data_IF_564372050024
#
_entry.id   IF_564372050024
#
_cell.length_a   1.000
_cell.length_b   1.000
_cell.length_c   1.000
_cell.angle_alpha   90.00
_cell.angle_beta   90.00
_cell.angle_gamma   90.00
#
_symmetry.space_group_name_H-M   'P 1'
#
loop_
_entity.id
_entity.type
_entity.pdbx_description
1 polymer ?
#
# COMPACT_ATOMS: atom_id res chain seq x y z
N UNK A 1 -11.63 -8.11 11.97
CA UNK A 1 -11.68 -8.63 10.65
C UNK A 1 -10.47 -7.98 9.76
N UNK A 2 -9.67 -8.53 8.68
CA UNK A 2 -8.72 -8.27 8.30
C UNK A 2 -9.19 -7.92 7.30
N UNK A 3 -9.19 -6.35 6.58
CA UNK A 3 -9.38 -6.15 5.38
C UNK A 3 -9.07 -4.99 4.90
N UNK A 4 -9.19 -4.29 3.30
CA UNK A 4 -8.02 -4.33 2.28
C UNK A 4 -7.42 -3.09 2.80
N UNK A 5 -8.24 -2.18 4.12
CA UNK A 5 -7.50 -0.77 4.33
C UNK A 5 -6.22 -1.53 5.12
N UNK A 6 -6.40 -2.44 5.84
CA UNK A 6 -5.96 -2.80 7.05
C UNK A 6 -4.42 -3.14 6.94
N UNK A 7 -4.58 -3.96 5.62
CA UNK A 7 -3.64 -4.62 4.73
C UNK A 7 -2.64 -3.11 4.26
N UNK A 8 -3.20 -2.57 4.02
CA UNK A 8 -2.52 -1.00 3.08
C UNK A 8 -1.38 -0.88 3.94
N UNK A 9 -2.53 -0.59 5.36
CA UNK A 9 -2.00 0.53 6.14
C UNK A 9 -0.68 -0.08 6.52
N UNK A 10 -1.00 -1.69 7.12
CA UNK A 10 0.44 -2.38 7.17
C UNK A 10 1.21 -2.40 6.61
N UNK A 11 1.72 -2.49 4.87
CA UNK A 11 2.78 -2.84 4.27
C UNK A 11 3.16 -1.20 4.34
N UNK A 12 2.51 -0.43 4.39
CA UNK A 12 3.26 1.29 4.42
C UNK A 12 3.85 1.34 5.44
N UNK A 13 2.97 0.76 6.62
CA UNK A 13 4.61 1.10 7.94
C UNK A 13 5.04 0.21 7.88
N UNK A 14 5.60 -0.80 6.91
CA UNK A 14 6.49 -1.80 6.59
C UNK A 14 7.83 -0.89 5.87
N UNK A 15 7.04 -0.49 4.89
CA UNK A 15 8.04 0.40 3.93
C UNK A 15 8.42 1.67 4.56
N UNK A 16 7.49 2.45 5.37
CA UNK A 16 8.40 3.46 6.13
C UNK A 16 9.21 3.10 6.99
N UNK A 17 8.84 2.15 7.85
CA UNK A 17 9.32 1.80 9.58
C UNK A 17 10.73 1.02 8.89
N UNK A 18 10.65 0.08 8.07
CA UNK A 18 11.40 -1.53 8.03
C UNK A 18 12.79 -0.69 7.05
N UNK A 19 12.33 -0.58 5.89
CA UNK A 19 12.52 -0.02 4.79
C UNK A 19 13.07 1.45 4.50
N UNK A 20 12.42 2.24 5.39
CA UNK A 20 12.80 3.88 5.18
C UNK A 20 12.62 4.41 3.85
N UNK A 21 11.58 3.84 3.03
CA UNK A 21 11.11 4.28 1.99
C UNK A 21 10.36 5.68 2.10
N UNK A 22 10.17 6.44 1.45
CA UNK A 22 9.15 7.62 1.44
C UNK A 22 7.75 7.41 0.69
N UNK A 23 7.01 7.04 1.64
CA UNK A 23 5.46 6.87 0.75
C UNK A 23 4.79 8.41 0.81
N UNK A 24 4.90 8.53 -0.52
CA UNK A 24 4.21 9.57 -1.29
C UNK A 24 2.56 9.58 -1.40
N UNK A 25 2.29 8.43 -1.22
CA UNK A 25 0.63 8.35 -1.74
C UNK A 25 0.01 7.22 -1.62
N UNK A 26 -1.03 7.19 -0.95
CA UNK A 26 -1.89 5.70 -0.68
C UNK A 26 -3.39 6.09 -0.64
N UNK A 27 -3.44 5.09 -0.88
CA UNK A 27 -5.38 5.06 -1.33
C UNK A 27 -6.03 3.74 -1.42
N UNK A 28 -7.32 3.65 -1.15
CA UNK A 28 -7.95 1.69 -1.34
C UNK A 28 -9.65 2.40 -1.74
N UNK A 29 -9.88 2.13 -2.69
CA UNK A 29 -11.34 2.39 -3.25
C UNK A 29 -12.46 1.94 -1.97
N UNK A 30 -13.55 2.54 -2.47
CA UNK A 30 -14.46 2.45 -1.19
C UNK A 30 -15.23 1.19 -1.12
N UNK A 31 -15.05 0.38 -1.83
CA UNK A 31 -15.54 -0.55 -2.39
C UNK A 31 -15.11 -2.04 -1.89
N UNK A 32 -13.45 -1.58 -1.25
CA UNK A 32 -12.76 -2.63 -0.74
C UNK A 32 -12.04 -3.80 -1.24
N UNK A 33 -12.11 -3.25 -2.60
CA UNK A 33 -11.62 -4.26 -3.73
C UNK A 33 -10.43 -4.26 -4.25
N UNK A 34 -9.61 -2.94 -3.99
CA UNK A 34 -8.16 -2.34 -4.36
C UNK A 34 -7.86 -1.49 -3.60
N UNK A 35 -6.41 -1.26 -3.11
CA UNK A 35 -5.81 -0.68 -2.28
C UNK A 35 -4.35 -0.10 -3.13
N UNK A 36 -3.48 1.06 -3.32
CA UNK A 36 -2.51 1.03 -3.72
C UNK A 36 -1.71 1.93 -3.07
N UNK A 37 -0.52 2.17 -2.81
CA UNK A 37 0.89 2.47 -2.03
C UNK A 37 2.01 3.25 -3.29
N UNK A 38 2.17 4.71 -3.53
CA UNK A 38 3.28 4.48 -4.24
C UNK A 38 3.89 5.78 -3.03
N UNK A 39 5.46 5.06 -3.52
CA UNK A 39 6.36 5.28 -2.28
C UNK A 39 8.02 5.71 -3.77
N UNK A 40 8.46 6.16 -2.54
CA UNK A 40 10.17 6.70 -3.23
C UNK A 40 11.12 6.02 -2.93
N UNK A 41 11.95 5.20 -3.46
CA UNK A 41 13.37 4.86 -3.00
C UNK A 41 14.40 5.54 -3.74
N UNK A 42 15.66 5.20 -3.12
CA UNK A 42 16.95 5.95 -4.33
C UNK A 42 17.13 5.46 -5.64
N UNK A 43 16.49 4.39 -5.88
CA UNK A 43 16.14 4.21 -7.58
C UNK A 43 14.54 4.69 -8.38
N UNK A 44 13.93 4.89 -7.82
CA UNK A 44 12.99 5.91 -8.43
C UNK A 44 11.44 5.44 -7.56
N UNK A 45 10.99 6.00 -8.45
CA UNK A 45 9.71 6.06 -8.00
C UNK A 45 8.53 4.45 -8.05
N UNK A 46 7.95 3.97 -7.26
CA UNK A 46 7.19 2.83 -7.49
C UNK A 46 6.14 2.89 -6.74
N UNK A 47 5.06 2.06 -7.34
CA UNK A 47 3.68 2.10 -7.20
C UNK A 47 3.17 0.55 -7.04
N UNK A 48 2.51 0.28 -5.65
CA UNK A 48 2.51 -1.20 -5.12
C UNK A 48 0.47 -1.20 -5.11
N UNK A 49 -0.18 -2.15 -5.91
CA UNK A 49 -1.53 -2.32 -6.12
C UNK A 49 -1.88 -3.67 -5.34
N UNK A 50 -2.63 -3.52 -4.47
CA UNK A 50 -3.18 -4.66 -4.04
C UNK A 50 -4.59 -4.95 -4.22
N UNK A 51 -4.90 -6.34 -4.79
CA UNK A 51 -6.20 -6.29 -5.06
C UNK A 51 -6.58 -7.93 -4.23
N UNK A 52 -8.05 -7.35 -4.26
CA UNK A 52 -8.93 -8.51 -3.39
C UNK A 52 -9.01 -9.86 -4.48
N UNK A 53 -8.82 -10.59 -4.57
CA UNK A 53 -9.40 -12.02 -5.00
C UNK A 53 -10.13 -12.44 -4.93
N UNK A 54 -11.60 -12.70 -6.06
CA UNK A 54 -12.76 -12.60 -6.05
C UNK A 54 -12.92 -14.58 -5.43
N UNK A 55 -13.39 -14.77 -4.67
CA UNK A 55 -13.36 -16.27 -4.58
C UNK A 55 -15.23 -17.02 -4.82
#
# INVERSE_FOLDING_TARGET
MTDIYEIRVAIQKFLEDKLDYNVTDAGSLLDGSEADIIFNTDTGRYSLTITKEKK
#
